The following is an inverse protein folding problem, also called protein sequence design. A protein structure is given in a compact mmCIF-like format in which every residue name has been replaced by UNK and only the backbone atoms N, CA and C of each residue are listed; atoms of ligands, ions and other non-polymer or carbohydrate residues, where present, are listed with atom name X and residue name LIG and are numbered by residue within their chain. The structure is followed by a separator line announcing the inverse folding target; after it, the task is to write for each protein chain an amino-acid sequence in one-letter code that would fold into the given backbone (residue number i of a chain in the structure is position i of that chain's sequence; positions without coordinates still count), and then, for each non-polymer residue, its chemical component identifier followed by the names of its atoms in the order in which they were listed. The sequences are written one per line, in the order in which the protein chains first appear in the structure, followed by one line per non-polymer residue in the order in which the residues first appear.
data_IF_898384310513
#
_entry.id   IF_898384310513
#
_cell.length_a   1.000
_cell.length_b   1.000
_cell.length_c   1.000
_cell.angle_alpha   90.00
_cell.angle_beta   90.00
_cell.angle_gamma   90.00
#
_symmetry.space_group_name_H-M   'P 1'
#
loop_
_entity.id
_entity.type
_entity.pdbx_description
1 polymer ?
#
# COMPACT_ATOMS: atom_id res chain seq x y z
N UNK A 1 -8.49 27.08 0.80
CA UNK A 1 -8.85 25.98 1.22
C UNK A 1 -8.49 24.74 0.35
N UNK A 2 -7.74 24.02 0.68
CA UNK A 2 -6.93 22.57 -0.37
C UNK A 2 -8.16 21.68 -0.63
N UNK A 3 -7.72 21.27 -1.20
CA UNK A 3 -9.03 19.89 -1.85
C UNK A 3 -7.74 19.21 -2.57
N UNK A 4 -8.11 17.90 -1.82
CA UNK A 4 -7.25 16.38 -1.77
C UNK A 4 -8.76 15.33 -2.34
N UNK A 5 -8.44 15.01 -3.30
CA UNK A 5 -9.09 14.13 -3.75
C UNK A 5 -7.88 12.45 -3.26
N UNK A 6 -8.98 11.82 -2.67
CA UNK A 6 -8.21 10.39 -2.05
C UNK A 6 -9.44 9.29 -2.83
N UNK A 7 -8.50 8.77 -4.15
CA UNK A 7 -9.04 7.74 -4.43
C UNK A 7 -8.74 6.42 -3.62
N UNK A 8 -9.71 5.20 -3.70
CA UNK A 8 -9.74 4.15 -3.08
C UNK A 8 -9.85 4.59 -1.50
N UNK A 9 -10.16 5.58 -0.97
CA UNK A 9 -10.15 6.16 0.34
C UNK A 9 -10.75 5.30 1.40
N UNK A 10 -11.76 4.56 1.03
CA UNK A 10 -12.45 3.40 2.01
C UNK A 10 -11.80 1.76 1.75
N UNK A 11 -10.40 2.15 1.25
CA UNK A 11 -9.25 1.01 1.98
C UNK A 11 -8.69 0.90 2.60
N UNK A 12 -7.97 0.17 2.96
CA UNK A 12 -6.92 0.12 4.24
C UNK A 12 -6.05 1.11 4.47
N UNK A 13 -4.96 1.51 3.81
CA UNK A 13 -4.38 2.71 3.40
C UNK A 13 -5.20 4.16 3.56
N UNK A 14 -6.07 3.60 2.61
CA UNK A 14 -6.90 4.86 2.21
C UNK A 14 -7.62 6.03 3.66
N UNK A 15 -8.43 4.54 4.39
CA UNK A 15 -8.88 5.15 5.66
C UNK A 15 -7.73 6.25 6.52
N UNK A 16 -6.42 5.39 6.60
CA UNK A 16 -5.48 6.09 7.61
C UNK A 16 -4.95 7.27 7.03
N UNK A 17 -4.79 7.18 5.74
CA UNK A 17 -4.62 8.12 4.91
C UNK A 17 -6.06 9.65 5.08
N UNK A 18 -7.05 9.64 4.85
CA UNK A 18 -7.90 10.44 5.02
C UNK A 18 -7.97 11.15 6.52
N UNK A 19 -7.89 10.33 7.50
CA UNK A 19 -7.75 10.32 9.06
C UNK A 19 -6.73 11.06 9.46
N UNK A 20 -5.10 11.03 8.79
CA UNK A 20 -4.10 11.63 8.59
C UNK A 20 -4.60 13.21 8.41
N UNK A 21 -5.20 12.87 7.15
CA UNK A 21 -5.33 14.48 6.13
C UNK A 21 -6.02 15.26 7.30
N UNK A 22 -7.07 14.76 7.61
CA UNK A 22 -8.28 15.42 8.40
C UNK A 22 -7.25 16.32 9.70
N UNK A 23 -6.89 14.75 10.36
CA UNK A 23 -5.80 15.67 11.48
C UNK A 23 -4.76 16.36 11.42
N UNK A 24 -4.46 16.73 10.63
CA UNK A 24 -3.00 17.12 9.93
C UNK A 24 -3.27 18.71 10.01
N UNK A 25 -4.31 18.87 8.83
CA UNK A 25 -5.07 20.08 8.50
C UNK A 25 -6.18 20.48 8.57
N UNK A 26 -7.29 19.93 9.51
CA UNK A 26 -8.30 20.25 9.62
C UNK A 26 -9.58 21.11 9.02
N UNK A 27 -9.62 22.31 8.98
CA UNK A 27 -10.74 22.99 7.98
C UNK A 27 -10.23 23.51 7.27
N UNK A 28 -8.60 23.22 6.63
CA UNK A 28 -7.53 24.41 5.51
C UNK A 28 -7.65 23.49 4.41
N UNK A 29 -8.25 21.88 4.69
CA UNK A 29 -8.42 21.06 3.54
C UNK A 29 -9.64 20.26 3.70
N UNK A 30 -10.39 20.26 2.13
CA UNK A 30 -10.97 19.72 1.95
C UNK A 30 -11.13 18.61 1.49
N UNK A 31 -11.09 16.80 1.97
CA UNK A 31 -10.97 15.68 2.06
C UNK A 31 -11.76 15.22 1.47
N UNK A 32 -11.74 14.82 -0.16
CA UNK A 32 -12.95 14.11 -0.99
C UNK A 32 -12.45 12.62 -1.02
N UNK A 33 -13.01 11.63 -0.09
CA UNK A 33 -12.92 10.27 -0.53
C UNK A 33 -13.95 9.57 -1.46
N UNK A 34 -13.15 9.21 -2.12
CA UNK A 34 -13.93 8.53 -3.48
C UNK A 34 -13.30 7.19 -3.42
N UNK A 35 -14.41 6.17 -2.71
CA UNK A 35 -14.39 5.07 -3.08
C UNK A 35 -15.09 4.63 -3.93
N UNK A 36 -15.43 3.22 -4.26
CA UNK A 36 -16.48 2.62 -5.55
C UNK A 36 -17.79 2.59 -5.26
N UNK A 37 -18.53 3.05 -4.11
CA UNK A 37 -19.72 3.39 -3.83
C UNK A 37 -20.02 4.78 -4.66
N UNK A 38 -19.07 5.74 -4.51
CA UNK A 38 -18.91 7.28 -5.23
C UNK A 38 -18.99 6.90 -6.60
N UNK A 39 -17.99 6.19 -7.20
CA UNK A 39 -17.45 5.83 -8.80
C UNK A 39 -16.69 4.42 -8.87
N UNK A 40 -17.29 3.79 -9.56
CA UNK A 40 -16.41 2.97 -9.99
C UNK A 40 -15.11 3.30 -11.17
N UNK A 41 -14.19 3.44 -10.69
CA UNK A 41 -13.22 3.91 -11.86
C UNK A 41 -12.87 2.63 -12.57
N UNK A 42 -12.92 1.47 -12.39
CA UNK A 42 -12.74 0.59 -13.45
C UNK A 42 -13.41 1.11 -15.24
N UNK A 43 -14.71 1.79 -14.78
CA UNK A 43 -15.89 1.81 -15.66
C UNK A 43 -15.55 3.50 -16.11
N UNK A 44 -15.33 3.77 -17.13
CA UNK A 44 -14.84 5.28 -18.41
C UNK A 44 -16.12 6.27 -17.73
N UNK A 45 -17.08 5.44 -17.97
CA UNK A 45 -18.61 6.64 -17.85
C UNK A 45 -19.05 6.40 -16.43
N UNK A 46 -18.55 5.98 -15.59
CA UNK A 46 -18.83 5.90 -13.89
C UNK A 46 -17.64 6.87 -13.66
N UNK A 47 -16.46 6.70 -14.03
CA UNK A 47 -15.44 7.75 -13.72
C UNK A 47 -15.90 9.33 -13.64
N UNK A 48 -16.15 9.44 -15.75
CA UNK A 48 -16.06 10.80 -16.31
C UNK A 48 -17.79 11.20 -15.67
N UNK A 49 -18.48 10.57 -15.58
CA UNK A 49 -19.79 11.56 -15.10
C UNK A 49 -19.24 12.06 -13.63
N UNK A 50 -18.95 11.22 -12.87
CA UNK A 50 -18.87 11.67 -10.96
C UNK A 50 -17.51 12.85 -11.67
N UNK A 51 -16.78 12.95 -12.33
CA UNK A 51 -15.91 14.18 -12.34
C UNK A 51 -16.75 15.46 -12.63
N UNK A 52 -17.42 15.01 -13.76
CA UNK A 52 -18.25 16.12 -14.53
C UNK A 52 -19.51 17.03 -13.64
N UNK A 53 -19.88 15.94 -12.65
CA UNK A 53 -20.99 16.58 -12.07
C UNK A 53 -20.37 17.12 -10.67
N UNK A 54 -19.29 17.26 -10.39
CA UNK A 54 -18.13 17.59 -9.24
C UNK A 54 -17.37 18.75 -9.76
N UNK A 55 -17.67 19.78 -10.80
CA UNK A 55 -17.09 21.01 -11.29
C UNK A 55 -16.02 21.39 -10.37
N UNK A 56 -16.34 21.59 -8.86
CA UNK A 56 -15.05 21.99 -8.53
C UNK A 56 -13.85 21.09 -8.16
N UNK A 57 -14.07 20.44 -9.34
CA UNK A 57 -12.75 19.74 -9.63
C UNK A 57 -11.50 19.98 -10.38
N UNK A 58 -12.13 21.27 -10.84
CA UNK A 58 -11.14 22.13 -11.22
C UNK A 58 -9.85 22.70 -10.30
N UNK A 59 -10.23 23.43 -9.27
CA UNK A 59 -9.55 23.41 -7.75
C UNK A 59 -9.33 22.67 -7.08
N UNK A 60 -9.15 21.38 -7.36
CA UNK A 60 -8.23 20.69 -6.92
C UNK A 60 -6.88 20.49 -7.24
N UNK A 61 -6.50 20.39 -5.62
CA UNK A 61 -4.83 20.58 -5.54
C UNK A 61 -3.96 19.62 -5.72
N UNK A 62 -4.66 18.08 -5.31
CA UNK A 62 -4.00 17.43 -5.10
C UNK A 62 -4.69 15.83 -5.37
N UNK A 63 -4.72 15.25 -6.36
CA UNK A 63 -5.60 13.85 -6.51
C UNK A 63 -4.49 12.81 -5.70
N UNK A 64 -4.35 12.00 -4.50
CA UNK A 64 -4.23 10.93 -3.93
C UNK A 64 -4.64 9.63 -4.62
N UNK A 65 -3.89 9.00 -5.47
CA UNK A 65 -4.18 7.85 -5.96
C UNK A 65 -3.92 6.25 -5.45
N UNK A 66 -4.67 5.72 -4.92
CA UNK A 66 -4.67 4.29 -4.10
C UNK A 66 -5.45 3.55 -4.70
N UNK A 67 -6.47 3.42 -5.30
CA UNK A 67 -7.44 2.90 -5.89
C UNK A 67 -7.00 1.67 -6.78
N UNK A 68 -6.76 0.05 -6.20
CA UNK A 68 -6.64 -0.80 -7.02
C UNK A 68 -7.50 -2.04 -6.81
N UNK A 69 -7.51 -2.76 -7.37
CA UNK A 69 -7.91 -4.54 -6.88
C UNK A 69 -7.15 -4.97 -6.74
N UNK A 70 -7.01 -5.01 -5.43
CA UNK A 70 -5.42 -6.26 -4.73
C UNK A 70 -6.00 -7.37 -3.76
N UNK A 71 -6.10 -8.26 -3.70
CA UNK A 71 -6.18 -9.42 -2.85
C UNK A 71 -5.16 -10.40 -2.54
N UNK A 72 -4.78 -10.70 -1.11
CA UNK A 72 -3.53 -11.35 -1.19
C UNK A 72 -4.07 -12.88 -0.82
N UNK A 73 -2.88 -14.08 -0.66
CA UNK A 73 -3.25 -14.91 -0.25
C UNK A 73 -2.89 -16.04 -2.50
N UNK A 74 -3.15 -16.67 -2.43
CA UNK A 74 -3.51 -17.40 -4.33
C UNK A 74 -4.19 -16.47 -4.71
N UNK A 75 -4.98 -15.19 -4.76
CA UNK A 75 -6.15 -15.03 -5.73
C UNK A 75 -5.46 -14.12 -6.90
N UNK A 76 -4.07 -13.39 -6.39
CA UNK A 76 -3.47 -12.72 -7.80
C UNK A 76 -2.77 -14.04 -8.45
N UNK A 77 -2.73 -14.97 -8.45
CA UNK A 77 -2.14 -16.12 -9.07
C UNK A 77 -3.23 -16.85 -10.08
N UNK A 78 -4.19 -17.06 -9.40
CA UNK A 78 -5.58 -17.47 -9.91
C UNK A 78 -6.27 -16.38 -11.04
N UNK A 79 -6.01 -15.22 -10.60
CA UNK A 79 -6.75 -14.25 -11.13
C UNK A 79 -6.35 -13.19 -11.77
N UNK A 80 -5.03 -13.36 -12.60
CA UNK A 80 -4.34 -12.58 -13.41
C UNK A 80 -5.08 -11.45 -14.11
N UNK A 81 -5.56 -12.81 -14.69
CA UNK A 81 -6.20 -11.30 -16.14
C UNK A 81 -7.29 -10.45 -15.89
N UNK A 82 -7.99 -10.98 -15.18
CA UNK A 82 -9.17 -9.88 -13.87
C UNK A 82 -8.09 -8.60 -13.43
N UNK A 83 -7.29 -8.97 -12.59
CA UNK A 83 -6.56 -8.21 -11.82
C UNK A 83 -5.76 -6.91 -12.95
N UNK A 84 -5.39 -7.46 -14.11
CA UNK A 84 -4.50 -6.67 -15.07
C UNK A 84 -5.71 -6.01 -15.53
N UNK A 85 -6.71 -6.64 -16.09
CA UNK A 85 -7.89 -6.24 -16.83
C UNK A 85 -8.65 -4.70 -16.03
N UNK A 86 -8.66 -5.21 -14.57
CA UNK A 86 -9.32 -3.89 -13.68
C UNK A 86 -8.70 -3.00 -13.44
N UNK A 87 -7.24 -3.31 -13.36
CA UNK A 87 -5.88 -2.10 -12.51
C UNK A 87 -6.12 -1.23 -14.24
N UNK A 88 -5.56 -1.87 -15.20
CA UNK A 88 -5.35 -1.16 -16.27
C UNK A 88 -6.46 0.01 -16.44
N UNK A 89 -7.82 -0.50 -16.35
CA UNK A 89 -9.01 0.26 -16.68
C UNK A 89 -9.22 1.15 -15.77
N UNK A 90 -8.98 1.24 -14.11
CA UNK A 90 -8.63 2.32 -13.19
C UNK A 90 -7.31 3.26 -13.59
N UNK A 91 -6.51 2.99 -13.92
CA UNK A 91 -5.40 3.54 -14.48
C UNK A 91 -5.73 4.54 -14.68
N UNK A 92 -5.94 4.15 -16.74
CA UNK A 92 -6.16 5.15 -17.63
C UNK A 92 -7.79 5.51 -18.29
N UNK A 93 -8.76 4.99 -16.79
CA UNK A 93 -9.67 6.20 -16.96
C UNK A 93 -8.96 7.55 -15.82
N UNK A 94 -8.69 6.97 -14.51
CA UNK A 94 -7.81 8.21 -13.68
C UNK A 94 -6.90 8.92 -14.77
N UNK A 95 -6.04 8.36 -15.21
CA UNK A 95 -5.02 9.67 -16.00
C UNK A 95 -6.04 10.22 -16.89
N UNK A 96 -6.67 10.54 -17.94
CA UNK A 96 -7.46 10.92 -18.70
C UNK A 96 -8.42 11.71 -17.76
N UNK A 97 -9.09 11.31 -16.88
CA UNK A 97 -10.02 11.97 -15.83
C UNK A 97 -9.01 13.23 -14.95
N UNK A 98 -7.88 12.63 -14.74
CA UNK A 98 -6.82 13.81 -14.07
C UNK A 98 -6.75 15.24 -15.16
N UNK A 99 -6.63 14.77 -16.50
CA UNK A 99 -5.56 15.68 -17.43
C UNK A 99 -6.89 16.54 -17.82
N UNK A 100 -8.70 16.00 -18.16
CA UNK A 100 -9.74 16.80 -18.11
C UNK A 100 -10.11 17.71 -17.29
N UNK A 101 -10.18 17.31 -15.53
CA UNK A 101 -11.21 17.97 -14.73
C UNK A 101 -10.22 18.26 -13.90
N UNK A 102 -8.85 18.01 -13.35
CA UNK A 102 -8.05 18.25 -12.77
C UNK A 102 -6.74 18.85 -13.56
N UNK A 103 -6.46 19.23 -14.41
CA UNK A 103 -4.97 19.58 -14.70
C UNK A 103 -4.16 20.71 -13.95
N UNK A 104 -4.55 21.13 -12.91
CA UNK A 104 -3.90 21.73 -11.83
C UNK A 104 -3.43 21.11 -10.95
N UNK A 105 -4.29 19.94 -10.47
CA UNK A 105 -3.96 18.89 -9.30
C UNK A 105 -2.77 18.17 -9.53
N UNK A 106 -1.64 18.03 -8.69
CA UNK A 106 -0.76 17.34 -8.89
C UNK A 106 -1.09 16.10 -8.14
N UNK A 107 -1.32 14.75 -9.26
CA UNK A 107 -1.39 13.62 -9.06
C UNK A 107 -0.55 12.70 -8.34
N UNK A 108 -0.45 12.00 -6.67
CA UNK A 108 0.65 11.20 -6.43
C UNK A 108 -0.14 9.67 -6.55
N UNK A 109 0.37 8.87 -6.93
CA UNK A 109 0.19 7.68 -7.47
C UNK A 109 1.05 6.34 -6.21
N UNK A 110 0.12 5.88 -5.66
CA UNK A 110 0.83 4.87 -4.81
C UNK A 110 0.45 3.07 -5.29
N UNK A 111 2.21 3.19 -5.28
CA UNK A 111 2.33 2.07 -6.20
C UNK A 111 3.08 0.97 -5.17
N UNK A 112 3.41 -0.47 -5.71
CA UNK A 112 4.28 -1.16 -4.75
C UNK A 112 6.00 -1.86 -5.14
N UNK A 113 6.89 -2.10 -4.24
CA UNK A 113 7.72 -2.63 -4.33
C UNK A 113 7.97 -3.80 -5.25
N UNK A 114 6.57 -4.49 -5.34
CA UNK A 114 6.10 -6.15 -6.02
C UNK A 114 7.05 -5.62 -7.82
N UNK A 115 7.11 -4.45 -8.11
CA UNK A 115 7.53 -4.05 -9.17
C UNK A 115 9.35 -4.11 -9.32
N UNK A 116 10.12 -4.28 -8.61
CA UNK A 116 11.00 -4.39 -8.58
C UNK A 116 11.73 -6.38 -8.56
N UNK A 117 12.95 -6.29 -8.91
CA UNK A 117 13.39 -7.53 -9.34
C UNK A 117 13.56 -8.62 -8.23
N UNK A 118 13.95 -9.54 -8.14
CA UNK A 118 14.06 -10.74 -6.84
C UNK A 118 15.60 -10.47 -6.94
N UNK A 119 16.08 -10.01 -6.33
CA UNK A 119 17.85 -9.69 -5.22
C UNK A 119 17.43 -9.47 -4.59
N UNK A 120 18.77 -9.97 -3.49
CA UNK A 120 19.09 -9.34 -2.17
C UNK A 120 19.37 -8.17 -1.75
N UNK A 121 19.41 -6.91 -2.47
CA UNK A 121 19.95 -5.64 -2.21
C UNK A 121 19.25 -4.99 -2.17
N UNK A 122 19.24 -3.88 -1.36
CA UNK A 122 18.33 -2.84 -1.03
C UNK A 122 17.82 -2.06 -2.91
N UNK A 123 16.53 -1.81 -2.88
CA UNK A 123 16.25 -1.81 -4.68
C UNK A 123 16.48 -0.09 -4.85
N UNK A 124 16.90 0.55 -5.45
CA UNK A 124 16.76 1.75 -5.75
C UNK A 124 15.70 2.54 -7.07
N UNK A 125 15.53 3.09 -6.81
CA UNK A 125 14.21 3.76 -7.65
C UNK A 125 14.84 3.74 -9.41
N UNK A 126 15.91 3.84 -9.84
CA UNK A 126 17.04 3.53 -11.01
C UNK A 126 16.03 1.86 -11.90
N UNK A 127 16.31 1.13 -10.48
CA UNK A 127 15.69 -0.58 -11.10
C UNK A 127 14.29 -0.96 -11.60
N UNK A 128 13.40 -0.10 -11.32
CA UNK A 128 12.19 -0.19 -11.95
C UNK A 128 11.83 -0.40 -13.58
N UNK A 129 12.67 0.21 -14.25
CA UNK A 129 12.67 0.16 -15.59
C UNK A 129 13.22 -1.33 -16.29
N UNK A 130 14.18 -1.68 -15.65
CA UNK A 130 15.38 -2.40 -16.25
C UNK A 130 14.30 -4.37 -16.25
N UNK A 131 13.58 -4.66 -15.58
CA UNK A 131 13.16 -5.89 -15.20
C UNK A 131 11.64 -6.26 -15.37
N UNK A 132 12.14 -7.11 -15.59
CA UNK A 132 10.24 -8.30 -15.40
C UNK A 132 9.96 -7.86 -14.07
N UNK A 133 8.75 -8.13 -13.31
CA UNK A 133 8.41 -8.85 -11.76
C UNK A 133 8.08 -10.13 -12.28
N UNK A 134 8.04 -10.51 -10.67
CA UNK A 134 8.16 -11.99 -10.63
C UNK A 134 6.74 -12.68 -11.12
N UNK A 135 6.53 -14.02 -11.63
CA UNK A 135 5.22 -14.39 -12.39
C UNK A 135 4.05 -14.55 -11.18
N UNK A 136 4.12 -14.18 -10.20
CA UNK A 136 2.95 -14.75 -9.10
C UNK A 136 2.48 -13.28 -9.10
N UNK A 137 3.10 -12.23 -8.93
CA UNK A 137 2.88 -11.07 -9.02
C UNK A 137 2.48 -10.05 -10.18
N UNK A 138 3.00 -10.81 -11.81
CA UNK A 138 3.33 -10.12 -12.91
C UNK A 138 2.67 -8.79 -13.19
N UNK A 139 0.90 -9.61 -13.01
CA UNK A 139 -0.02 -8.62 -13.39
C UNK A 139 -0.11 -7.33 -12.78
N UNK A 140 -0.12 -7.95 -11.19
CA UNK A 140 -0.73 -6.33 -10.46
C UNK A 140 0.96 -5.57 -10.54
N UNK A 141 1.99 -6.09 -10.48
CA UNK A 141 3.39 -5.14 -10.93
C UNK A 141 3.50 -4.57 -11.92
N UNK A 142 3.16 -5.05 -13.25
CA UNK A 142 2.72 -5.05 -14.26
C UNK A 142 2.08 -3.32 -14.32
N UNK A 143 0.52 -3.55 -13.71
CA UNK A 143 -0.29 -2.37 -13.78
C UNK A 143 0.25 -1.49 -13.04
N UNK A 144 0.96 -1.43 -12.02
CA UNK A 144 1.60 -0.38 -11.13
C UNK A 144 2.97 0.49 -11.81
N UNK A 145 3.91 -0.23 -12.66
CA UNK A 145 4.31 -0.04 -13.86
C UNK A 145 3.92 1.20 -14.92
N UNK A 146 2.54 0.68 -15.24
CA UNK A 146 2.03 0.53 -16.39
C UNK A 146 1.68 2.63 -16.04
N UNK A 147 1.18 2.54 -14.29
CA UNK A 147 0.33 3.86 -14.00
C UNK A 147 1.64 4.65 -13.81
N UNK A 148 2.81 4.19 -13.50
CA UNK A 148 3.94 5.04 -13.08
C UNK A 148 4.52 5.48 -14.59
N UNK A 149 4.48 4.89 -15.83
CA UNK A 149 4.95 5.08 -17.15
C UNK A 149 3.76 5.91 -17.49
N UNK A 150 2.67 6.00 -17.33
CA UNK A 150 1.03 6.60 -17.80
C UNK A 150 0.97 8.13 -17.10
N UNK A 151 1.27 8.53 -16.01
CA UNK A 151 1.81 9.64 -15.26
C UNK A 151 3.16 10.61 -16.25
N UNK A 152 4.10 9.54 -16.50
CA UNK A 152 5.04 10.43 -16.89
C UNK A 152 4.79 10.92 -18.70
N UNK A 153 4.05 9.90 -18.90
CA UNK A 153 3.42 10.19 -20.56
C UNK A 153 2.94 11.38 -20.38
N UNK A 154 1.96 11.39 -19.45
CA UNK A 154 0.65 12.69 -19.66
C UNK A 154 1.08 14.05 -19.17
N UNK A 155 2.50 14.02 -18.10
CA UNK A 155 3.06 15.02 -17.46
C UNK A 155 3.56 15.48 -18.49
N UNK A 156 4.42 14.68 -19.46
CA UNK A 156 5.08 15.53 -20.71
C UNK A 156 4.64 15.93 -22.16
N UNK A 157 3.45 15.29 -22.21
CA UNK A 157 3.17 15.33 -22.98
C UNK A 157 1.65 17.27 -22.34
N UNK A 158 1.12 16.87 -21.60
CA UNK A 158 0.20 17.68 -21.22
C UNK A 158 1.05 18.84 -20.14
N UNK A 159 1.72 18.93 -19.79
CA UNK A 159 2.96 19.66 -18.78
C UNK A 159 2.15 19.53 -17.28
N UNK A 160 1.42 18.67 -16.89
CA UNK A 160 0.77 18.01 -15.38
C UNK A 160 2.25 17.50 -14.74
N UNK A 161 1.81 18.13 -13.44
CA UNK A 161 2.85 17.64 -12.18
C UNK A 161 2.25 16.15 -11.79
N UNK A 162 3.15 15.32 -11.60
CA UNK A 162 3.06 13.54 -10.80
C UNK A 162 4.17 13.61 -10.01
N UNK A 163 3.77 12.97 -9.16
CA UNK A 163 4.58 11.87 -8.05
C UNK A 163 4.25 10.68 -7.87
N UNK A 164 4.96 9.62 -7.68
CA UNK A 164 4.74 8.16 -7.38
C UNK A 164 5.89 7.57 -6.66
N UNK A 165 5.03 6.91 -5.48
CA UNK A 165 5.21 6.49 -4.05
C UNK A 165 5.32 5.21 -4.02
N UNK A 166 6.63 4.22 -3.92
CA UNK A 166 7.21 3.26 -3.39
C UNK A 166 6.39 2.74 -2.02
N UNK A 167 5.74 1.50 -2.52
CA UNK A 167 5.31 1.03 -0.51
C UNK A 167 6.09 -0.40 -0.72
N UNK A 168 6.59 -0.41 0.55
CA UNK A 168 6.83 -1.96 0.95
C UNK A 168 5.43 -2.89 1.46
N UNK A 169 5.30 -3.64 2.13
CA UNK A 169 4.22 -4.13 2.96
C UNK A 169 4.04 -3.34 4.12
N UNK A 170 2.69 -2.94 3.71
CA UNK A 170 2.05 -1.65 5.33
C UNK A 170 1.27 -3.03 5.66
N UNK A 171 1.29 -2.49 6.98
CA UNK A 171 0.13 -3.13 8.28
C UNK A 171 0.05 -2.14 8.94
N UNK A 172 -1.13 -2.71 9.92
CA UNK A 172 -1.40 -2.03 10.63
C UNK A 172 -3.28 -1.87 11.03
N UNK A 173 -3.58 -1.33 12.35
CA UNK A 173 -5.49 -1.05 12.55
C UNK A 173 -6.10 -0.89 11.75
N UNK A 174 -7.23 -1.56 10.71
CA UNK A 174 -7.81 -1.71 10.34
C UNK A 174 -7.24 -2.82 8.84
N UNK A 175 -6.26 -3.37 8.91
CA UNK A 175 -6.16 -4.48 7.66
C UNK A 175 -6.33 -5.52 7.38
N UNK A 176 -6.53 -6.38 6.87
CA UNK A 176 -7.09 -7.95 6.84
C UNK A 176 -6.33 -8.89 7.59
N UNK A 177 -7.02 -9.28 8.72
CA UNK A 177 -6.32 -10.82 9.45
C UNK A 177 -6.81 -11.85 9.11
N UNK A 178 -7.10 -12.20 8.13
CA UNK A 178 -7.52 -13.99 7.73
C UNK A 178 -6.22 -14.48 7.01
N UNK A 179 -6.60 -15.40 6.44
CA UNK A 179 -5.49 -16.52 6.21
C UNK A 179 -4.90 -16.10 4.83
N UNK A 180 -5.90 -15.45 4.39
CA UNK A 180 -5.14 -14.73 2.84
C UNK A 180 -4.89 -13.91 2.68
N UNK A 181 -4.67 -13.18 4.19
CA UNK A 181 -3.49 -11.77 4.16
C UNK A 181 -2.07 -11.63 3.68
N UNK A 182 -2.12 -10.19 3.89
CA UNK A 182 -0.29 -10.29 4.05
C UNK A 182 0.23 -11.02 4.89
N UNK A 183 1.53 -11.16 5.62
CA UNK A 183 2.05 -11.71 6.20
C UNK A 183 1.99 -11.64 7.60
N UNK A 184 1.38 -10.10 7.65
CA UNK A 184 1.63 -9.57 9.05
C UNK A 184 -0.15 -9.77 9.65
N UNK A 185 -0.94 -9.47 8.30
CA UNK A 185 -2.46 -9.48 9.42
C UNK A 185 -2.84 -11.32 9.52
N UNK A 186 -2.07 -12.34 8.61
CA UNK A 186 -2.07 -13.51 8.35
C UNK A 186 -1.88 -14.04 9.78
N UNK A 187 -0.23 -13.96 10.37
CA UNK A 187 0.62 -14.30 11.32
C UNK A 187 -0.60 -13.31 12.76
N UNK A 188 -0.81 -12.05 12.82
CA UNK A 188 -2.16 -11.36 13.79
C UNK A 188 -3.10 -12.57 14.13
N UNK A 189 -3.79 -12.79 12.80
CA UNK A 189 -5.19 -13.22 12.65
C UNK A 189 -4.94 -14.54 13.44
N UNK A 190 -3.71 -15.54 13.20
CA UNK A 190 -3.53 -16.77 13.88
C UNK A 190 -3.01 -17.15 14.97
N UNK A 191 -2.30 -16.19 15.59
CA UNK A 191 -1.62 -15.95 17.03
C UNK A 191 -2.92 -15.90 18.10
N UNK A 192 -3.93 -14.93 17.38
CA UNK A 192 -4.89 -14.09 18.51
C UNK A 192 -5.88 -15.43 18.46
N UNK A 193 -6.68 -16.13 17.55
CA UNK A 193 -7.35 -17.08 17.69
C UNK A 193 -6.80 -18.23 18.38
N UNK A 194 -5.33 -18.92 18.06
CA UNK A 194 -4.60 -20.07 18.83
C UNK A 194 -4.46 -19.69 19.99
N UNK A 195 -4.16 -18.56 20.70
CA UNK A 195 -3.58 -17.90 22.13
C UNK A 195 -5.39 -18.05 23.02
N UNK A 196 -6.41 -17.67 22.42
CA UNK A 196 -7.73 -17.77 22.97
C UNK A 196 -8.87 -19.35 22.46
N UNK A 197 -7.79 -19.74 21.63
CA UNK A 197 -8.16 -21.24 21.91
C UNK A 197 -7.25 -22.30 22.82
N UNK A 198 -6.41 -21.99 23.08
CA UNK A 198 -5.44 -22.36 23.82
C UNK A 198 -4.90 -23.91 22.76
N UNK A 199 -4.71 -23.02 21.48
CA UNK A 199 -3.97 -24.24 20.83
C UNK A 199 -2.64 -24.75 20.85
N UNK A 200 -1.97 -25.96 20.74
CA UNK A 200 -0.30 -26.21 21.18
C UNK A 200 0.56 -25.29 20.29
N UNK A 201 0.00 -25.36 19.20
CA UNK A 201 1.45 -24.59 17.61
C UNK A 201 0.29 -23.69 16.82
N UNK A 202 0.85 -22.89 16.42
CA UNK A 202 0.97 -22.19 15.08
C UNK A 202 1.98 -22.08 13.94
N UNK A 203 1.13 -22.62 12.81
CA UNK A 203 1.62 -22.76 11.11
C UNK A 203 2.29 -21.51 11.15
N UNK A 204 3.49 -21.28 10.96
CA UNK A 204 4.07 -20.39 9.94
C UNK A 204 4.96 -20.59 8.72
N UNK A 205 4.35 -20.18 7.50
CA UNK A 205 5.01 -20.49 6.39
C UNK A 205 6.81 -20.13 6.15
N UNK A 206 7.25 -21.36 5.20
CA UNK A 206 8.64 -21.56 5.02
C UNK A 206 9.11 -21.58 6.18
N UNK A 207 10.61 -21.75 6.47
CA UNK A 207 11.57 -21.46 7.55
C UNK A 207 11.78 -20.45 8.10
N UNK A 208 11.08 -19.35 8.39
CA UNK A 208 10.73 -18.14 8.74
C UNK A 208 12.02 -17.22 8.28
N UNK A 209 12.70 -17.37 7.54
CA UNK A 209 14.38 -16.47 7.34
C UNK A 209 13.99 -15.58 6.35
N UNK A 210 12.62 -15.53 5.26
CA UNK A 210 12.10 -14.36 4.70
C UNK A 210 12.33 -13.16 5.11
N UNK A 211 12.93 -12.69 4.79
CA UNK A 211 13.14 -10.93 5.07
C UNK A 211 12.17 -9.88 4.09
N UNK A 212 11.27 -9.25 4.92
CA UNK A 212 10.43 -8.07 3.71
C UNK A 212 11.11 -6.98 4.85
N UNK A 213 10.64 -5.96 4.04
CA UNK A 213 10.67 -5.01 4.47
C UNK A 213 9.02 -4.57 4.92
N UNK A 214 8.76 -3.99 6.31
CA UNK A 214 7.49 -3.29 6.99
C UNK A 214 7.24 -1.93 7.27
N UNK A 215 6.22 -1.68 6.65
CA UNK A 215 5.69 -0.08 7.15
C UNK A 215 4.28 0.05 7.69
N UNK A 216 4.50 0.81 8.90
CA UNK A 216 3.10 0.85 9.71
C UNK A 216 2.51 1.55 8.84
N UNK A 217 1.51 1.56 8.96
CA UNK A 217 -0.41 2.72 8.20
C UNK A 217 -0.22 3.49 8.43
N UNK A 218 -0.32 4.22 9.09
CA UNK A 218 -0.33 5.66 9.93
C UNK A 218 1.31 6.58 9.31
N UNK A 219 2.25 6.03 9.56
CA UNK A 219 4.13 6.04 8.69
C UNK A 219 3.57 6.20 7.53
N UNK A 220 2.96 5.06 6.61
CA UNK A 220 2.53 5.29 5.51
C UNK A 220 1.66 6.70 5.31
N UNK A 221 0.93 6.70 6.03
CA UNK A 221 -0.11 7.82 5.55
C UNK A 221 0.78 8.98 5.66
N UNK A 222 1.78 9.50 6.24
CA UNK A 222 2.37 10.52 6.93
C UNK A 222 2.87 10.28 5.67
N UNK A 223 3.89 9.71 5.49
CA UNK A 223 5.00 9.59 3.62
C UNK A 223 4.32 10.29 2.62
N UNK A 224 3.03 9.53 2.40
CA UNK A 224 2.68 9.97 1.66
C UNK A 224 2.12 11.23 1.09
N UNK A 225 1.71 11.69 2.12
CA UNK A 225 1.04 13.32 2.40
C UNK A 225 2.56 14.21 2.29
N UNK A 226 3.25 13.88 2.50
CA UNK A 226 4.99 14.59 3.02
C UNK A 226 4.98 14.35 1.40
N UNK A 227 5.07 13.59 0.50
CA UNK A 227 5.24 13.13 -1.06
C UNK A 227 4.56 14.07 -1.61
N UNK A 228 3.12 13.98 -1.25
CA UNK A 228 2.19 14.81 -2.15
C UNK A 228 2.38 16.24 -2.33
N UNK A 229 2.82 16.72 -1.25
CA UNK A 229 3.08 18.04 -0.49
C UNK A 229 4.55 19.07 -1.25
N UNK A 230 5.45 17.90 -0.62
CA UNK A 230 6.88 18.47 -0.89
C UNK A 230 7.41 18.26 -2.30
N UNK A 231 7.25 16.75 -3.14
CA UNK A 231 8.55 16.58 -3.78
C UNK A 231 7.84 17.05 -5.37
N UNK A 232 9.19 17.46 -6.44
CA UNK A 232 8.79 17.20 -7.59
C UNK A 232 9.23 16.18 -8.50
N UNK A 233 9.87 15.40 -7.47
CA UNK A 233 10.30 14.00 -8.29
C UNK A 233 9.39 13.00 -9.11
N UNK A 234 9.95 12.53 -9.77
CA UNK A 234 8.59 11.35 -10.88
C UNK A 234 8.61 10.16 -9.44
N UNK A 235 9.57 9.52 -9.30
CA UNK A 235 9.20 8.48 -8.09
C UNK A 235 9.79 8.52 -7.20
N UNK A 236 9.46 8.18 -5.93
CA UNK A 236 9.96 7.64 -4.23
C UNK A 236 10.06 6.33 -3.72
N UNK A 237 11.04 5.36 -3.20
CA UNK A 237 10.51 4.69 -2.34
C UNK A 237 10.28 5.37 -1.10
N UNK A 238 9.50 4.99 -0.30
CA UNK A 238 8.87 5.20 0.71
C UNK A 238 8.85 3.85 1.68
N UNK A 239 9.53 3.83 2.39
CA UNK A 239 10.04 2.74 3.20
C UNK A 239 10.67 3.11 4.61
N UNK A 240 10.85 2.06 5.01
CA UNK A 240 11.93 2.02 6.71
C UNK A 240 13.32 1.65 6.07
N UNK A 241 13.74 1.24 4.65
CA UNK A 241 14.96 0.63 4.79
C UNK A 241 15.46 -0.73 5.68
N UNK A 242 14.69 -0.94 5.88
CA UNK A 242 14.91 -2.16 6.73
C UNK A 242 14.41 -3.52 6.84
N UNK A 243 14.83 -4.66 6.56
CA UNK A 243 13.92 -5.88 6.68
C UNK A 243 14.27 -6.80 7.54
N UNK A 244 13.05 -7.43 7.96
CA UNK A 244 12.83 -8.34 9.10
C UNK A 244 12.36 -9.52 8.82
N UNK A 245 13.15 -10.49 9.52
CA UNK A 245 12.48 -11.95 8.79
C UNK A 245 11.27 -12.36 9.55
N UNK A 246 10.50 -13.36 8.69
CA UNK A 246 9.21 -13.61 9.14
C UNK A 246 9.24 -14.46 10.44
N UNK A 247 10.07 -14.79 10.84
CA UNK A 247 10.01 -15.46 12.15
C UNK A 247 10.57 -14.57 12.68
N UNK A 248 10.97 -13.72 13.01
CA UNK A 248 11.07 -12.34 13.89
C UNK A 248 9.87 -11.75 14.13
N UNK A 249 8.93 -11.40 13.14
CA UNK A 249 7.66 -10.83 13.08
C UNK A 249 7.14 -11.93 14.31
N UNK A 250 7.05 -13.66 13.58
CA UNK A 250 6.11 -14.06 14.51
C UNK A 250 6.28 -14.30 15.90
N UNK A 251 7.36 -14.61 16.24
CA UNK A 251 8.19 -13.85 17.44
C UNK A 251 7.17 -12.49 18.00
N UNK A 252 7.63 -12.01 17.68
CA UNK A 252 6.91 -10.66 18.43
C UNK A 252 5.36 -10.67 18.26
N UNK A 253 5.18 -11.22 17.67
CA UNK A 253 2.85 -11.45 16.79
C UNK A 253 3.30 -12.25 18.30
N UNK A 254 3.26 -13.22 18.46
CA UNK A 254 2.90 -14.36 19.31
C UNK A 254 3.00 -14.58 20.56
N UNK A 255 4.14 -13.16 21.37
CA UNK A 255 3.83 -12.51 22.08
C UNK A 255 3.42 -11.66 22.94
N UNK A 256 2.91 -10.32 21.55
CA UNK A 256 1.76 -10.13 22.16
C UNK A 256 0.40 -10.38 22.14
N UNK A 257 0.46 -11.38 21.06
CA UNK A 257 -1.44 -12.02 21.41
C UNK A 257 -0.91 -12.82 22.74
N UNK A 258 0.07 -13.48 23.68
CA UNK A 258 -0.06 -14.09 24.65
C UNK A 258 -0.03 -15.24 24.25
N UNK A 259 0.37 -15.72 23.28
CA UNK A 259 0.34 -17.50 22.83
C UNK A 259 1.66 -17.76 23.12
N UNK A 260 1.95 -18.95 24.05
CA UNK A 260 2.33 -19.79 24.80
C UNK A 260 2.61 -21.25 24.02
N UNK A 261 2.28 -21.75 23.01
CA UNK A 261 2.41 -22.61 22.23
C UNK A 261 4.03 -22.72 21.19
N UNK A 262 4.02 -23.84 20.54
CA UNK A 262 5.12 -23.68 19.54
C UNK A 262 4.61 -22.80 18.43
N UNK A 263 5.94 -22.23 18.12
CA UNK A 263 5.73 -21.76 16.15
C UNK A 263 6.78 -22.69 15.62
N UNK A 264 5.73 -23.74 14.50
CA UNK A 264 5.86 -24.40 13.62
C UNK A 264 6.13 -24.26 12.40
N UNK A 265 7.55 -24.18 12.05
CA UNK A 265 7.46 -24.10 10.19
C UNK A 265 7.18 -24.61 9.50
N UNK A 266 6.81 -24.44 8.31
CA UNK A 266 6.20 -25.31 7.48
C UNK A 266 7.03 -24.92 5.72
N UNK A 267 7.68 -25.56 5.25
CA UNK A 267 9.06 -25.65 4.51
C UNK A 267 8.44 -25.69 3.25
N UNK A 268 6.94 -26.84 3.46
CA UNK A 268 6.51 -27.06 2.05
C UNK A 268 5.48 -25.90 1.27
N UNK A 269 4.81 -24.85 2.48
CA UNK A 269 4.49 -23.79 2.14
C UNK A 269 5.07 -22.76 0.86
N UNK A 270 4.71 -22.12 0.25
CA UNK A 270 4.75 -21.31 -1.23
C UNK A 270 5.47 -20.14 0.09
N UNK A 271 7.01 -19.13 -0.07
CA UNK A 271 7.31 -18.05 0.47
C UNK A 271 7.78 -16.73 -0.66
N UNK A 272 7.50 -16.78 -1.15
CA UNK A 272 8.11 -16.00 -2.52
C UNK A 272 9.36 -15.41 -2.34
N UNK A 273 10.04 -14.67 -2.32
CA UNK A 273 11.29 -13.72 -2.62
C UNK A 273 12.38 -14.11 -1.43
N UNK A 274 13.44 -14.16 -1.03
CA UNK A 274 13.90 -14.75 -0.09
C UNK A 274 14.26 -13.53 0.48
N UNK A 275 14.77 -11.88 -0.24
CA UNK A 275 14.54 -11.11 0.54
C UNK A 275 14.36 -9.97 -0.10
N UNK A 276 13.27 -8.73 0.44
CA UNK A 276 12.98 -7.17 -1.23
C UNK A 276 12.96 -6.21 0.42
N UNK A 277 13.77 -5.40 -0.17
CA UNK A 277 13.66 -3.99 0.89
C UNK A 277 14.21 -2.84 -0.20
N UNK A 278 13.85 -2.02 0.30
CA UNK A 278 14.16 -0.71 -0.49
C UNK A 278 15.14 0.37 -0.15
N UNK A 279 15.92 0.66 -1.03
CA UNK A 279 16.50 2.06 -1.04
C UNK A 279 15.75 3.38 -0.62
N UNK A 280 15.88 3.46 0.68
CA UNK A 280 14.79 5.01 0.89
C UNK A 280 15.99 6.08 0.98
N UNK A 281 17.19 6.37 0.73
CA UNK A 281 18.20 7.52 0.63
C UNK A 281 17.56 8.33 -0.11
N UNK A 282 17.13 8.56 -0.95
CA UNK A 282 16.27 9.64 -1.91
C UNK A 282 15.25 10.56 -1.60
N UNK A 283 14.65 9.52 -0.91
CA UNK A 283 13.42 10.18 0.28
C UNK A 283 14.03 10.90 1.33
N UNK A 284 14.94 10.53 2.50
CA UNK A 284 15.33 10.94 3.07
C UNK A 284 15.63 12.33 2.44
N UNK A 285 16.67 12.42 1.56
CA UNK A 285 17.55 13.36 1.00
C UNK A 285 16.74 14.69 0.61
N UNK A 286 15.48 14.27 -0.04
CA UNK A 286 14.33 15.43 -0.55
C UNK A 286 13.45 15.34 -0.05
N UNK A 287 12.50 14.26 1.13
CA UNK A 287 11.50 15.08 1.95
C UNK A 287 11.88 15.37 3.47
N UNK A 288 13.68 15.03 3.57
CA UNK A 288 13.54 14.84 5.18
C UNK A 288 12.55 14.24 6.25
N UNK A 289 12.11 12.97 5.31
CA UNK A 289 11.21 12.01 6.35
C UNK A 289 11.64 10.72 6.83
N UNK A 290 11.29 10.29 7.09
CA UNK A 290 11.49 8.77 8.03
C UNK A 290 10.27 8.09 8.60
N UNK A 291 10.12 6.80 8.75
CA UNK A 291 9.65 5.88 9.67
C UNK A 291 9.27 6.36 10.98
N UNK A 292 8.60 6.97 11.29
CA UNK A 292 8.79 7.29 13.12
C UNK A 292 8.10 5.58 14.34
N UNK A 293 7.01 4.72 13.36
CA UNK A 293 6.90 3.86 14.74
C UNK A 293 7.70 2.85 14.01
N UNK A 294 8.43 1.92 15.34
CA UNK A 294 9.42 0.94 15.42
C UNK A 294 8.56 -0.32 14.91
N UNK A 295 9.29 -1.50 14.30
CA UNK A 295 8.38 -2.91 14.29
C UNK A 295 7.72 -3.33 15.41
N UNK A 296 8.42 -3.44 16.17
CA UNK A 296 7.76 -3.92 17.66
C UNK A 296 6.55 -3.02 18.13
N UNK A 297 6.71 -1.77 18.09
CA UNK A 297 5.52 -1.11 19.17
C UNK A 297 4.73 -0.94 17.50
N UNK A 298 4.31 -0.83 16.27
CA UNK A 298 3.72 -1.08 15.41
C UNK A 298 3.02 -2.08 15.14
N UNK A 299 3.71 -3.24 15.41
CA UNK A 299 3.10 -4.54 15.69
C UNK A 299 2.30 -5.25 16.76
N UNK A 300 2.83 -4.38 18.58
CA UNK A 300 1.91 -4.52 19.29
C UNK A 300 0.84 -3.80 19.25
N UNK A 301 0.71 -2.58 18.74
CA UNK A 301 -0.79 -1.68 18.58
C UNK A 301 -1.49 -2.30 17.89
N UNK A 302 -0.61 -3.42 17.03
CA UNK A 302 -1.85 -3.95 15.64
C UNK A 302 -2.74 -5.39 16.32
N UNK A 303 -1.74 -5.77 16.89
CA UNK A 303 -2.59 -7.30 17.41
C UNK A 303 -3.40 -6.32 18.62
N UNK A 304 -3.08 -5.97 19.84
CA UNK A 304 -4.03 -4.79 20.68
C UNK A 304 -5.25 -4.73 20.04
N UNK A 305 -4.93 -3.97 19.16
CA UNK A 305 -6.25 -3.33 17.70
C UNK A 305 -7.32 -4.30 17.40
N UNK A 306 -6.88 -5.62 16.88
CA UNK A 306 -7.13 -6.51 16.66
C UNK A 306 -7.67 -7.71 17.54
N UNK A 307 -7.23 -7.90 18.71
CA UNK A 307 -7.98 -8.65 20.14
C UNK A 307 -9.38 -7.23 20.16
N UNK A 308 -9.12 -6.19 20.70
CA UNK A 308 -10.46 -5.45 21.01
C UNK A 308 -11.52 -5.29 19.94
N UNK A 309 -11.20 -5.75 18.82
CA UNK A 309 -12.06 -5.83 17.78
C UNK A 309 -13.13 -7.34 17.98
N UNK A 310 -12.08 -8.26 18.05
CA UNK A 310 -12.40 -9.90 18.45
C UNK A 310 -13.50 -9.97 19.67
N UNK A 311 -13.02 -8.77 20.52
CA UNK A 311 -13.50 -9.26 21.74
C UNK A 311 -15.31 -8.08 21.68
N UNK A 312 -14.66 -7.43 20.56
CA UNK A 312 -16.68 -6.56 20.91
C UNK A 312 -17.66 -7.12 19.50
N UNK A 313 -17.06 -8.83 19.28
CA UNK A 313 -17.98 -9.12 18.37
C UNK A 313 -18.40 -10.60 18.77
#
# INVERSE_FOLDING_TARGET
MRRVIVTGATGFIGRALVKTLQRRFGTECEVISLGSAQADLSRRTSTFEWFERNQWTFDCEHIIHLAALYKAGDWPVKHQGTQFYVNMSINVNLLEAWRRFCPRAKLTSVLSYCMYPSHSDPHPESEIYGTEPEDYLFAYAFTKKAMLIGQKAYAREHGLTSTSVILPTVYGPGDSFSENSHVVGALIGKFVRAARSGAPAVEVWGDGTQEREFLYVEDAADGIIAAALGSETDVLNLGTGCAYSVGHIACIVGQAAGFNGEIAFNNDRFVGVKRRVLDVSKMRELLGWTASTSIDDGLKQTVRWYQAQVDAN
#
